data_IF_101897567910
#
_entry.id   IF_101897567910
#
_cell.length_a   1.000
_cell.length_b   1.000
_cell.length_c   1.000
_cell.angle_alpha   90.00
_cell.angle_beta   90.00
_cell.angle_gamma   90.00
#
_symmetry.space_group_name_H-M   'P 1'
#
loop_
_entity.id
_entity.type
_entity.pdbx_description
1 polymer ?
#
# COMPACT_ATOMS: atom_id res chain seq x y z
N UNK A 1 -34.44 -7.44 24.77
CA UNK A 1 -32.95 -7.63 25.25
C UNK A 1 -31.70 -7.71 24.69
N UNK A 2 -30.94 -6.46 24.25
CA UNK A 2 -30.36 -6.53 23.05
C UNK A 2 -28.88 -6.19 24.61
N UNK A 3 -28.43 -7.29 24.66
CA UNK A 3 -27.15 -6.89 25.50
C UNK A 3 -26.21 -5.87 25.13
N UNK A 4 -25.67 -5.05 25.54
CA UNK A 4 -24.44 -4.32 25.30
C UNK A 4 -23.77 -5.03 25.83
N UNK A 5 -22.80 -5.78 25.60
CA UNK A 5 -21.70 -6.14 26.88
C UNK A 5 -20.73 -4.89 26.76
N UNK A 6 -21.04 -4.51 27.77
CA UNK A 6 -19.84 -2.98 28.15
C UNK A 6 -18.86 -3.68 28.85
N UNK A 7 -18.04 -3.97 28.10
CA UNK A 7 -16.60 -4.25 28.66
C UNK A 7 -15.80 -3.66 29.51
N UNK A 8 -15.79 -3.98 31.06
CA UNK A 8 -15.27 -3.65 32.04
C UNK A 8 -13.43 -2.58 31.54
N UNK A 9 -13.72 -1.27 31.58
CA UNK A 9 -12.58 -0.34 31.50
C UNK A 9 -11.38 -0.78 31.88
N UNK A 10 -10.26 -2.11 30.69
CA UNK A 10 -9.15 -1.81 30.90
C UNK A 10 -9.05 -0.66 30.45
N UNK A 11 -7.94 0.51 30.22
CA UNK A 11 -7.50 1.64 30.07
C UNK A 11 -7.10 1.54 28.30
N UNK A 12 -6.27 0.54 28.17
CA UNK A 12 -5.40 -0.31 26.75
C UNK A 12 -6.69 -0.70 26.47
N UNK A 13 -7.83 -1.53 26.42
CA UNK A 13 -8.63 -2.00 25.89
C UNK A 13 -9.01 -0.82 24.73
N UNK A 14 -9.55 -0.16 25.32
CA UNK A 14 -10.29 1.60 24.83
C UNK A 14 -9.09 1.68 23.55
N UNK A 15 -8.37 0.76 23.50
CA UNK A 15 -6.97 1.86 22.55
C UNK A 15 -6.90 0.61 21.54
N UNK A 16 -7.58 -0.70 21.47
CA UNK A 16 -7.61 -1.27 20.69
C UNK A 16 -7.50 -1.33 19.31
N UNK A 17 -6.75 -1.84 18.38
CA UNK A 17 -6.56 -1.77 16.83
C UNK A 17 -8.05 -2.07 16.43
N UNK A 18 -8.79 -2.74 16.51
CA UNK A 18 -10.36 -2.59 16.27
C UNK A 18 -11.27 -2.20 16.48
N UNK A 19 -11.14 -0.96 17.63
CA UNK A 19 -11.97 0.04 17.88
C UNK A 19 -12.20 1.56 17.07
N UNK A 20 -13.04 2.31 17.11
CA UNK A 20 -12.79 3.46 16.68
C UNK A 20 -12.75 4.75 17.22
N UNK A 21 -12.91 5.81 17.04
CA UNK A 21 -12.06 6.69 18.24
C UNK A 21 -13.23 7.28 19.11
N UNK A 22 -14.88 7.01 19.11
CA UNK A 22 -15.17 6.51 20.02
C UNK A 22 -15.58 5.15 21.28
N UNK A 23 -14.30 4.35 20.94
CA UNK A 23 -14.33 2.80 21.30
C UNK A 23 -15.23 1.65 21.01
N UNK A 24 -15.99 2.20 20.16
CA UNK A 24 -16.86 1.17 19.78
C UNK A 24 -16.08 0.06 18.31
N UNK A 25 -16.91 -0.99 18.21
CA UNK A 25 -16.41 -1.69 17.50
C UNK A 25 -16.38 -1.53 15.92
N UNK A 26 -15.37 -1.72 15.26
CA UNK A 26 -15.41 -1.62 13.52
C UNK A 26 -14.91 -2.77 12.98
N UNK A 27 -16.06 -3.52 12.49
CA UNK A 27 -15.66 -4.28 11.61
C UNK A 27 -14.32 -4.22 10.43
N UNK A 28 -14.55 -3.15 9.88
CA UNK A 28 -13.50 -2.72 9.00
C UNK A 28 -12.21 -2.59 9.63
N UNK A 29 -11.85 -2.27 10.65
CA UNK A 29 -10.49 -1.83 11.49
C UNK A 29 -10.15 -3.40 11.48
N UNK A 30 -11.15 -4.23 12.17
CA UNK A 30 -10.94 -5.52 13.06
C UNK A 30 -10.60 -6.37 11.71
N UNK A 31 -10.86 -6.42 10.21
CA UNK A 31 -10.89 -6.88 9.00
C UNK A 31 -9.60 -6.89 8.66
N UNK A 32 -9.23 -5.22 8.53
CA UNK A 32 -7.75 -5.00 7.92
C UNK A 32 -6.77 -5.40 9.53
N UNK A 33 -6.48 -5.14 10.43
CA UNK A 33 -5.80 -5.87 11.09
C UNK A 33 -5.67 -7.11 11.04
N UNK A 34 -6.82 -8.25 11.17
CA UNK A 34 -6.45 -9.19 10.74
C UNK A 34 -5.93 -9.93 9.61
N UNK A 35 -5.86 -8.96 8.74
CA UNK A 35 -5.47 -9.38 7.44
C UNK A 35 -3.44 -8.75 7.50
N UNK A 36 -3.16 -7.76 8.14
CA UNK A 36 -2.00 -7.45 7.81
C UNK A 36 -1.41 -8.38 9.21
N UNK A 37 -2.01 -9.39 9.82
CA UNK A 37 -1.41 -10.72 11.05
C UNK A 37 -1.13 -12.02 9.79
N UNK A 38 -2.18 -11.94 9.52
CA UNK A 38 -2.30 -13.00 8.28
C UNK A 38 -0.95 -13.81 7.14
N UNK A 39 -0.13 -13.16 6.73
CA UNK A 39 1.08 -12.96 6.10
C UNK A 39 2.43 -13.57 7.17
N UNK A 40 2.12 -13.24 8.25
CA UNK A 40 3.38 -13.58 9.47
C UNK A 40 2.68 -14.74 9.85
N UNK A 41 1.63 -15.11 10.11
CA UNK A 41 0.56 -16.65 10.77
C UNK A 41 1.24 -17.48 9.43
N UNK A 42 0.94 -17.06 8.29
CA UNK A 42 1.08 -18.22 6.89
C UNK A 42 2.70 -18.56 7.20
N UNK A 43 3.57 -17.56 7.39
CA UNK A 43 5.65 -18.16 7.52
C UNK A 43 5.54 -19.04 8.70
N UNK A 44 4.60 -18.58 9.70
CA UNK A 44 4.96 -19.27 10.87
C UNK A 44 4.51 -20.70 11.12
N UNK A 45 3.26 -20.56 10.20
CA UNK A 45 2.68 -22.14 10.05
C UNK A 45 3.32 -22.76 9.42
N UNK A 46 4.16 -21.93 7.68
CA UNK A 46 5.04 -22.47 7.07
C UNK A 46 6.58 -23.05 7.96
N UNK A 47 7.04 -22.47 8.54
CA UNK A 47 7.93 -22.36 9.50
C UNK A 47 7.87 -24.04 10.16
N UNK A 48 6.44 -24.20 10.97
CA UNK A 48 6.57 -25.33 11.95
C UNK A 48 6.19 -26.37 11.12
N UNK A 49 5.75 -26.25 9.83
CA UNK A 49 5.32 -27.53 8.88
C UNK A 49 6.53 -28.04 7.79
N UNK A 50 8.04 -27.14 8.19
CA UNK A 50 8.95 -27.34 7.87
C UNK A 50 9.02 -26.91 6.07
N UNK A 51 8.06 -26.18 5.57
CA UNK A 51 7.99 -26.26 4.29
C UNK A 51 8.19 -25.07 3.55
N UNK A 52 9.33 -24.14 3.87
CA UNK A 52 10.15 -23.11 4.02
C UNK A 52 11.36 -23.52 2.96
N UNK A 53 12.04 -24.25 3.02
CA UNK A 53 12.86 -25.14 1.75
C UNK A 53 14.53 -25.39 2.41
N UNK A 54 15.30 -24.73 1.76
CA UNK A 54 16.70 -25.83 2.38
C UNK A 54 17.38 -24.45 3.43
N UNK A 55 16.99 -23.14 3.19
CA UNK A 55 17.18 -21.80 3.39
C UNK A 55 16.16 -21.09 4.35
N UNK A 56 15.47 -21.90 5.51
CA UNK A 56 14.15 -21.30 6.02
C UNK A 56 14.47 -19.63 6.53
N UNK A 57 15.31 -19.53 7.12
CA UNK A 57 15.64 -18.08 7.56
C UNK A 57 16.01 -16.88 6.92
N UNK A 58 16.08 -17.47 5.69
CA UNK A 58 16.70 -16.79 4.49
C UNK A 58 15.66 -16.85 3.68
N UNK A 59 14.50 -17.41 3.79
CA UNK A 59 13.01 -16.93 3.27
C UNK A 59 12.25 -16.67 4.11
N UNK A 60 11.74 -16.87 5.37
CA UNK A 60 11.06 -15.70 6.27
C UNK A 60 11.86 -14.25 5.93
N UNK A 61 12.89 -14.01 5.99
CA UNK A 61 13.67 -12.90 5.70
C UNK A 61 13.39 -11.89 4.07
N UNK A 62 13.39 -12.92 3.18
CA UNK A 62 12.59 -11.95 2.16
C UNK A 62 11.15 -11.82 1.88
N UNK A 63 10.28 -12.74 2.82
CA UNK A 63 8.93 -12.46 2.78
C UNK A 63 8.88 -11.62 3.58
N UNK A 64 9.40 -11.09 4.47
CA UNK A 64 9.47 -10.15 6.09
C UNK A 64 9.45 -8.94 4.70
N UNK A 65 10.27 -8.80 3.98
CA UNK A 65 10.92 -7.90 3.40
C UNK A 65 10.02 -7.24 2.07
N UNK A 66 9.52 -8.55 1.42
CA UNK A 66 8.11 -8.32 0.95
C UNK A 66 6.85 -7.74 1.09
N UNK A 67 6.82 -8.08 2.42
CA UNK A 67 5.68 -7.78 2.54
C UNK A 67 5.46 -6.27 3.49
N UNK A 68 6.89 -5.92 3.89
CA UNK A 68 6.94 -4.52 4.09
C UNK A 68 6.96 -3.22 2.77
N UNK A 69 6.88 -4.02 1.95
CA UNK A 69 7.33 -3.11 0.40
C UNK A 69 5.45 -2.85 0.08
N UNK A 70 4.98 -4.26 0.13
CA UNK A 70 3.76 -4.34 -0.61
C UNK A 70 2.90 -3.52 0.64
N UNK A 71 3.15 -3.87 1.62
CA UNK A 71 2.24 -2.70 2.82
C UNK A 71 2.32 -1.22 2.79
N UNK A 72 3.92 -0.88 2.12
CA UNK A 72 3.75 0.79 2.00
C UNK A 72 3.05 0.73 0.79
N UNK A 73 3.14 0.13 -0.10
CA UNK A 73 2.36 0.83 -1.13
C UNK A 73 0.70 0.50 -1.27
N UNK A 74 0.53 -0.25 -0.73
CA UNK A 74 -1.64 -0.33 0.00
C UNK A 74 -1.06 0.65 0.48
N UNK A 75 -0.75 1.36 1.61
CA UNK A 75 -0.82 2.82 2.65
C UNK A 75 -0.97 3.93 1.97
N UNK A 76 0.21 3.74 0.70
CA UNK A 76 -0.02 5.12 -0.66
C UNK A 76 -1.26 4.80 -0.70
N UNK A 77 -2.15 3.99 -1.10
CA UNK A 77 -3.10 3.48 -1.80
C UNK A 77 -4.67 4.05 -1.65
N UNK A 78 -4.38 3.87 0.09
CA UNK A 78 -5.38 4.52 0.82
C UNK A 78 -6.00 5.74 0.41
N UNK A 79 -5.38 6.82 0.07
CA UNK A 79 -5.76 7.91 -0.08
C UNK A 79 -6.50 7.97 -1.61
N UNK A 80 -6.08 7.69 -2.33
CA UNK A 80 -6.52 6.95 -4.24
C UNK A 80 -7.90 6.87 -4.08
N UNK A 81 -7.68 5.55 -3.41
CA UNK A 81 -8.91 4.45 -2.92
C UNK A 81 -10.33 5.57 -2.33
N UNK A 82 -9.81 5.92 -1.20
CA UNK A 82 -10.73 6.72 -0.26
C UNK A 82 -11.65 7.50 -1.26
N UNK A 83 -11.22 8.75 -2.09
CA UNK A 83 -11.55 9.39 -3.15
C UNK A 83 -12.45 8.74 -4.38
N UNK A 84 -11.63 7.62 -5.08
CA UNK A 84 -11.91 7.12 -6.28
C UNK A 84 -13.42 5.98 -5.82
N UNK A 85 -13.53 5.63 -5.02
CA UNK A 85 -14.29 4.95 -4.35
C UNK A 85 -15.24 5.93 -3.53
N UNK A 86 -15.12 6.46 -3.04
CA UNK A 86 -15.89 7.81 -2.56
C UNK A 86 -16.62 6.68 -1.12
N UNK A 87 -15.52 6.20 -0.55
CA UNK A 87 -15.38 5.69 1.12
C UNK A 87 -14.63 6.51 2.19
N UNK A 88 -15.12 7.13 2.52
CA UNK A 88 -14.25 8.25 3.60
C UNK A 88 -13.30 7.64 4.93
N UNK A 89 -14.16 6.03 4.90
CA UNK A 89 -13.74 5.19 6.32
C UNK A 89 -12.28 4.72 6.19
N UNK A 90 -12.00 4.49 5.07
CA UNK A 90 -10.85 3.53 4.56
C UNK A 90 -9.75 4.55 5.04
N UNK A 91 -9.55 5.68 5.53
CA UNK A 91 -8.65 6.97 5.75
C UNK A 91 -8.33 6.21 7.61
N UNK A 92 -9.79 5.45 8.32
CA UNK A 92 -9.26 5.00 9.88
C UNK A 92 -8.44 4.42 9.59
N UNK A 93 -8.02 3.26 8.49
CA UNK A 93 -7.40 2.01 8.66
C UNK A 93 -5.22 2.38 8.29
N UNK A 94 -5.44 3.58 7.91
CA UNK A 94 -4.35 4.06 6.67
C UNK A 94 -2.99 3.93 7.84
N UNK A 95 -2.92 4.28 9.12
CA UNK A 95 -2.44 4.16 10.51
C UNK A 95 -1.81 2.95 10.32
N UNK A 96 -2.98 1.54 10.67
CA UNK A 96 -2.96 0.08 10.93
C UNK A 96 -1.94 -0.33 10.30
N UNK A 97 -2.28 0.14 8.96
CA UNK A 97 -1.20 -0.32 7.28
C UNK A 97 0.44 -0.07 7.46
N UNK A 98 0.39 1.39 7.96
CA UNK A 98 1.70 2.25 7.94
C UNK A 98 2.40 1.42 9.05
N UNK A 99 2.30 1.21 9.88
CA UNK A 99 2.71 0.50 11.73
C UNK A 99 2.79 -0.93 11.46
N UNK A 100 1.73 -1.29 10.52
CA UNK A 100 2.53 -3.17 10.00
C UNK A 100 3.56 -2.80 9.44
N UNK A 101 3.49 -1.86 8.10
CA UNK A 101 4.72 -1.78 7.40
C UNK A 101 5.95 -2.08 7.98
N UNK A 102 6.24 -0.62 8.85
CA UNK A 102 7.17 -0.28 9.81
C UNK A 102 7.24 -1.83 10.54
N UNK A 103 6.28 -2.64 10.95
CA UNK A 103 6.55 -3.91 11.97
C UNK A 103 7.45 -4.82 11.14
N UNK A 104 6.79 -5.61 9.83
CA UNK A 104 7.48 -6.21 8.69
C UNK A 104 8.97 -5.55 8.45
N UNK A 105 9.15 -4.21 8.03
CA UNK A 105 10.09 -3.94 7.91
C UNK A 105 11.63 -4.17 8.99
N UNK A 106 11.05 -4.13 9.70
CA UNK A 106 12.12 -4.08 11.48
C UNK A 106 12.25 -5.64 11.38
N UNK A 107 11.17 -6.38 11.69
CA UNK A 107 11.38 -7.92 11.30
C UNK A 107 12.16 -8.32 10.56
N UNK A 108 12.17 -7.99 9.27
CA UNK A 108 13.16 -7.96 8.30
C UNK A 108 14.71 -8.00 8.61
N UNK A 109 14.60 -6.65 9.12
CA UNK A 109 16.08 -6.18 9.97
C UNK A 109 16.43 -7.03 11.14
N UNK A 110 15.80 -7.49 11.82
CA UNK A 110 16.13 -8.77 12.95
C UNK A 110 15.89 -9.82 12.27
N UNK A 111 15.46 -10.26 10.98
CA UNK A 111 15.75 -11.63 10.27
C UNK A 111 17.27 -11.56 9.66
N UNK A 112 17.46 -10.39 9.44
CA UNK A 112 18.89 -9.89 8.82
C UNK A 112 20.21 -10.58 9.62
N UNK A 113 19.74 -9.83 11.16
CA UNK A 113 20.78 -10.09 12.06
C UNK A 113 20.61 -11.50 12.51
N UNK A 114 19.65 -11.85 12.67
CA UNK A 114 19.35 -13.50 12.98
C UNK A 114 20.13 -14.52 11.74
N UNK A 115 19.91 -14.07 10.61
CA UNK A 115 20.67 -15.06 9.50
C UNK A 115 22.27 -14.88 9.81
N UNK A 116 23.10 -13.71 9.98
CA UNK A 116 24.09 -13.43 10.67
C UNK A 116 24.52 -13.38 11.37
N UNK A 117 23.74 -14.38 12.39
CA UNK A 117 24.31 -15.25 14.53
C UNK A 117 24.42 -14.45 15.40
N UNK A 118 23.56 -13.04 15.29
CA UNK A 118 23.58 -11.61 16.16
C UNK A 118 25.02 -11.53 16.16
N UNK A 119 25.72 -11.54 15.25
CA UNK A 119 27.34 -11.01 14.92
C UNK A 119 27.11 -9.48 14.43
N UNK A 120 26.84 -8.56 15.26
CA UNK A 120 26.70 -7.31 15.21
C UNK A 120 27.61 -6.33 14.28
N UNK A 121 28.95 -6.95 14.45
CA UNK A 121 30.25 -6.03 13.89
C UNK A 121 29.74 -6.21 12.27
N UNK A 122 29.59 -7.87 12.04
CA UNK A 122 29.41 -8.44 10.62
C UNK A 122 28.51 -7.54 9.91
N UNK A 123 26.69 -7.73 10.73
CA UNK A 123 25.90 -6.76 10.22
C UNK A 123 26.42 -5.21 9.64
N UNK A 124 27.18 -4.56 11.21
CA UNK A 124 27.19 -3.03 10.53
C UNK A 124 28.54 -3.11 9.30
N UNK A 125 29.48 -3.97 9.48
CA UNK A 125 30.69 -4.15 8.37
C UNK A 125 30.01 -4.41 6.45
N UNK A 126 28.46 -5.24 6.59
CA UNK A 126 28.40 -5.62 5.63
C UNK A 126 27.07 -4.75 4.85
N UNK A 127 26.25 -3.79 5.96
CA UNK A 127 25.34 -2.53 5.70
C UNK A 127 26.14 -2.06 4.85
N UNK A 128 27.76 -1.49 5.40
CA UNK A 128 28.28 -0.40 5.11
C UNK A 128 29.07 -0.92 3.55
N UNK A 129 29.55 -1.66 3.32
CA UNK A 129 30.32 -2.46 2.38
C UNK A 129 29.04 -2.57 0.88
N UNK A 130 27.89 -2.82 1.23
CA UNK A 130 27.19 -3.05 0.29
C UNK A 130 25.98 -2.06 0.32
N UNK A 131 26.19 -1.28 -1.05
CA UNK A 131 25.28 -0.42 -1.36
C UNK A 131 23.65 -0.75 -1.47
N UNK A 132 23.31 -1.79 -1.41
CA UNK A 132 21.93 -2.44 -1.63
C UNK A 132 21.63 -2.41 0.02
N UNK A 133 22.29 -2.84 0.41
CA UNK A 133 22.41 -3.09 1.91
C UNK A 133 21.84 -1.71 3.05
N UNK A 134 22.70 -0.85 2.72
CA UNK A 134 22.85 0.31 3.15
C UNK A 134 21.18 1.23 2.63
N UNK A 135 20.55 1.07 1.38
CA UNK A 135 19.87 1.78 0.81
C UNK A 135 18.61 1.05 1.51
N UNK A 136 18.66 -0.05 1.77
CA UNK A 136 17.28 -0.61 2.50
C UNK A 136 17.35 -0.59 4.22
N UNK A 137 18.27 -0.06 5.02
CA UNK A 137 18.72 0.46 6.34
C UNK A 137 18.25 1.74 6.00
N UNK A 138 18.67 2.64 5.04
CA UNK A 138 17.78 4.41 4.97
C UNK A 138 16.92 3.91 4.90
N UNK A 139 16.06 3.13 4.30
CA UNK A 139 14.49 3.28 4.31
C UNK A 139 13.75 2.65 5.50
N UNK A 140 14.51 1.72 5.98
CA UNK A 140 14.36 1.41 7.57
C UNK A 140 14.32 2.48 8.37
N UNK A 141 15.82 3.31 8.42
CA UNK A 141 15.27 4.70 9.32
C UNK A 141 14.85 5.97 9.02
N UNK A 142 14.29 6.18 7.95
CA UNK A 142 13.29 6.91 7.69
C UNK A 142 11.67 6.34 7.97
N UNK A 143 11.55 5.09 7.95
CA UNK A 143 10.40 4.57 8.66
C UNK A 143 10.08 4.98 10.51
N UNK A 144 11.28 4.70 11.12
CA UNK A 144 11.54 4.75 12.19
C UNK A 144 10.72 6.23 12.45
N UNK A 145 10.73 7.15 12.21
CA UNK A 145 10.07 8.79 12.41
C UNK A 145 8.70 8.65 12.38
N UNK A 146 8.14 7.96 11.12
CA UNK A 146 7.03 7.44 10.98
C UNK A 146 6.20 6.82 11.95
N UNK A 147 6.82 5.64 12.06
CA UNK A 147 6.53 5.35 12.96
C UNK A 147 5.91 5.91 14.73
N UNK A 148 7.15 5.94 15.11
CA UNK A 148 7.42 6.62 16.57
C UNK A 148 5.98 8.05 16.35
N UNK A 149 6.11 9.00 15.37
CA UNK A 149 5.22 9.68 15.57
C UNK A 149 3.31 9.55 14.84
N UNK A 150 2.99 8.27 15.18
CA UNK A 150 1.87 7.52 14.28
C UNK A 150 0.61 7.42 15.56
N UNK A 151 1.03 8.28 16.98
CA UNK A 151 0.30 8.77 18.00
C UNK A 151 -0.73 9.52 17.89
N UNK A 152 -1.74 9.77 18.79
CA UNK A 152 -2.72 10.87 18.65
C UNK A 152 -2.37 12.00 19.38
N UNK A 153 -1.53 11.96 19.96
CA UNK A 153 -0.43 12.52 21.10
C UNK A 153 0.50 13.43 20.17
N UNK A 154 0.85 12.42 19.23
CA UNK A 154 1.86 13.06 18.37
C UNK A 154 1.85 13.75 16.97
N UNK A 155 0.31 13.75 16.65
CA UNK A 155 -0.41 14.03 15.56
C UNK A 155 -0.42 15.94 16.28
N UNK A 156 -1.40 15.74 17.99
CA UNK A 156 -1.35 16.83 18.31
C UNK A 156 -0.29 17.54 18.53
N UNK A 157 0.65 17.25 18.86
CA UNK A 157 2.24 17.75 19.33
C UNK A 157 2.63 18.70 18.08
N UNK A 158 2.58 18.09 16.57
CA UNK A 158 3.39 17.94 15.47
C UNK A 158 2.49 19.17 15.08
N UNK A 159 1.26 19.03 14.85
CA UNK A 159 0.28 19.70 13.90
C UNK A 159 1.18 19.77 12.59
N UNK A 160 1.04 21.02 12.16
CA UNK A 160 1.20 21.51 10.69
C UNK A 160 2.77 20.09 10.32
N UNK A 161 3.63 20.53 10.99
CA UNK A 161 4.82 19.70 10.53
C UNK A 161 4.75 18.25 10.53
N UNK A 162 3.73 17.12 11.25
CA UNK A 162 3.62 16.64 11.62
C UNK A 162 3.40 15.75 9.55
N UNK A 163 2.69 16.59 8.64
CA UNK A 163 1.76 16.13 6.99
C UNK A 163 3.19 16.22 6.96
N UNK A 164 4.00 17.52 7.02
CA UNK A 164 5.50 17.16 6.53
C UNK A 164 6.49 16.10 6.39
N UNK A 165 6.88 15.45 8.07
CA UNK A 165 7.58 14.17 8.26
C UNK A 165 6.96 13.43 7.78
N UNK A 166 5.34 12.75 7.72
CA UNK A 166 5.15 11.71 7.01
C UNK A 166 5.00 11.91 5.33
N UNK A 167 5.62 12.88 4.97
CA UNK A 167 6.30 13.04 3.56
C UNK A 167 7.41 11.73 2.79
N UNK A 168 7.83 11.36 4.17
CA UNK A 168 9.07 10.24 3.75
C UNK A 168 8.81 9.31 3.12
N UNK A 169 7.37 8.81 3.72
CA UNK A 169 6.58 7.66 2.91
C UNK A 169 7.49 7.74 1.22
N UNK A 170 6.95 8.53 0.40
CA UNK A 170 7.42 8.77 -0.34
C UNK A 170 9.10 8.19 -0.62
N UNK A 171 9.81 8.61 -0.45
CA UNK A 171 11.53 8.50 -0.42
C UNK A 171 11.49 7.10 -0.03
N UNK A 172 10.69 6.74 1.40
CA UNK A 172 10.49 5.32 1.22
C UNK A 172 10.15 4.57 0.63
N UNK A 173 9.28 4.46 0.14
CA UNK A 173 8.65 3.50 -0.86
C UNK A 173 9.62 3.36 -1.85
N UNK A 174 10.15 4.70 -2.89
CA UNK A 174 11.15 4.36 -4.01
C UNK A 174 12.53 3.55 -3.47
N UNK A 175 12.74 4.13 -1.96
CA UNK A 175 14.32 3.33 -1.63
C UNK A 175 14.11 1.87 -1.49
N UNK A 176 12.69 1.09 -1.10
CA UNK A 176 12.40 0.14 -0.85
C UNK A 176 11.66 -0.86 -2.10
N UNK A 177 11.44 -0.26 -3.22
CA UNK A 177 10.99 -0.56 -4.09
C UNK A 177 13.01 -0.86 -5.29
N UNK A 178 13.85 0.37 -4.84
CA UNK A 178 14.79 0.12 -5.00
C UNK A 178 15.63 -1.08 -4.53
N UNK A 179 15.69 -1.22 -3.29
CA UNK A 179 16.54 -1.91 -2.96
C UNK A 179 15.53 -3.39 -2.97
N UNK A 180 14.50 -3.53 -3.52
CA UNK A 180 13.90 -4.91 -3.79
C UNK A 180 14.35 -5.45 -5.41
N UNK A 181 14.40 -4.51 -6.08
CA UNK A 181 14.95 -4.77 -7.52
C UNK A 181 16.87 -5.26 -7.43
N UNK A 182 17.42 -4.71 -6.38
CA UNK A 182 18.98 -5.14 -6.56
C UNK A 182 18.85 -6.30 -5.78
N UNK A 183 18.25 -6.60 -5.06
CA UNK A 183 17.70 -8.13 -4.79
C UNK A 183 17.53 -9.17 -5.75
N UNK A 184 16.53 -8.85 -6.30
CA UNK A 184 16.25 -9.59 -7.51
C UNK A 184 17.10 -9.80 -8.83
N UNK A 185 17.18 -11.31 -8.75
CA UNK A 185 18.34 -12.26 -9.15
C UNK A 185 17.88 -12.67 -10.82
N UNK A 186 16.54 -13.15 -10.85
CA UNK A 186 15.67 -13.69 -12.28
C UNK A 186 14.31 -13.76 -12.15
N UNK A 187 13.46 -13.31 -11.39
CA UNK A 187 12.10 -13.29 -11.41
C UNK A 187 11.51 -11.63 -10.88
N UNK A 188 12.49 -10.65 -12.03
CA UNK A 188 11.43 -9.50 -11.39
C UNK A 188 9.96 -9.00 -11.38
N UNK A 189 9.07 -9.98 -11.69
CA UNK A 189 7.58 -9.48 -11.36
C UNK A 189 7.08 -8.75 -10.68
N UNK A 190 7.40 -9.24 -9.59
CA UNK A 190 6.54 -8.79 -8.11
C UNK A 190 7.47 -7.31 -8.12
N UNK A 191 8.51 -6.95 -8.16
CA UNK A 191 9.37 -5.09 -8.30
C UNK A 191 8.32 -4.90 -8.98
N UNK A 192 8.51 -5.31 -10.51
CA UNK A 192 7.93 -4.33 -11.46
C UNK A 192 6.36 -3.56 -11.03
N UNK A 193 5.47 -4.94 -10.76
CA UNK A 193 4.38 -4.58 -10.53
C UNK A 193 3.82 -3.37 -9.64
N UNK A 194 4.74 -3.71 -8.52
CA UNK A 194 4.90 -2.86 -7.41
C UNK A 194 5.39 -0.82 -7.75
N UNK A 195 6.64 -0.92 -8.44
CA UNK A 195 6.48 -0.41 -9.14
C UNK A 195 5.48 0.53 -10.13
N UNK A 196 5.55 0.21 -10.67
CA UNK A 196 4.08 0.18 -11.65
C UNK A 196 2.79 0.77 -10.99
N UNK A 197 2.68 0.27 -9.69
CA UNK A 197 1.34 0.78 -9.04
C UNK A 197 2.09 1.97 -8.56
N UNK A 198 3.19 1.89 -7.66
CA UNK A 198 3.78 3.02 -7.25
C UNK A 198 4.10 4.30 -7.67
N UNK A 199 4.78 3.93 -9.59
CA UNK A 199 4.18 5.32 -9.89
C UNK A 199 3.02 6.17 -10.45
N UNK A 200 2.20 4.81 -10.74
CA UNK A 200 0.52 5.31 -10.60
C UNK A 200 -0.12 6.18 -9.58
N UNK A 201 0.40 5.67 -8.94
CA UNK A 201 -0.47 6.47 -7.20
C UNK A 201 0.38 8.11 -7.18
N UNK A 202 1.64 7.93 -7.49
CA UNK A 202 2.34 9.21 -7.79
C UNK A 202 2.39 10.04 -8.62
N UNK A 203 1.68 9.49 -9.44
CA UNK A 203 0.71 10.53 -10.83
C UNK A 203 -0.64 10.83 -10.41
N UNK A 204 -1.52 10.13 -9.75
CA UNK A 204 -2.44 10.41 -9.47
C UNK A 204 -2.48 11.62 -8.07
N UNK A 205 -1.42 11.63 -7.23
CA UNK A 205 -1.08 12.17 -6.21
C UNK A 205 -0.77 13.76 -6.47
N UNK A 206 -0.11 13.66 -7.93
CA UNK A 206 0.36 15.28 -7.83
C UNK A 206 -0.68 15.90 -9.02
N UNK A 207 -1.77 15.12 -9.80
CA UNK A 207 -2.73 15.74 -10.40
C UNK A 207 -3.73 16.05 -9.36
N UNK A 208 -3.99 15.26 -8.23
CA UNK A 208 -4.68 15.53 -6.87
C UNK A 208 -4.78 17.05 -6.29
N UNK A 209 -2.96 17.45 -6.32
CA UNK A 209 -2.63 18.42 -5.65
C UNK A 209 -2.28 19.31 -6.76
N UNK A 210 -2.32 19.39 -8.21
CA UNK A 210 -2.18 20.48 -9.12
C UNK A 210 -3.60 20.86 -10.00
N UNK A 211 -4.53 19.59 -10.37
CA UNK A 211 -5.21 20.45 -11.13
C UNK A 211 -6.85 19.80 -10.03
N UNK A 212 -6.62 19.26 -9.34
CA UNK A 212 -7.86 19.19 -8.01
C UNK A 212 -8.39 17.52 -8.36
N UNK A 213 -9.02 17.53 -7.04
CA UNK A 213 -9.80 15.93 -7.27
C UNK A 213 -10.91 15.95 -8.13
N UNK A 214 -11.74 17.13 -9.06
CA UNK A 214 -12.64 16.34 -9.83
C UNK A 214 -11.62 15.84 -11.39
N UNK A 215 -10.50 16.05 -11.14
CA UNK A 215 -9.43 15.66 -12.39
C UNK A 215 -9.37 14.20 -11.99
N UNK A 216 -8.61 14.08 -10.90
CA UNK A 216 -7.98 13.09 -10.08
C UNK A 216 -9.35 11.67 -9.92
N UNK A 217 -10.18 12.29 -9.77
CA UNK A 217 -11.58 11.33 -9.59
C UNK A 217 -12.10 11.23 -10.92
N UNK A 218 -12.45 11.54 -11.90
CA UNK A 218 -12.39 11.14 -13.09
C UNK A 218 -12.53 9.77 -13.92
N UNK A 219 -13.49 9.60 -14.20
CA UNK A 219 -13.34 7.87 -14.65
C UNK A 219 -12.09 7.89 -15.87
N UNK A 220 -12.38 8.44 -16.91
CA UNK A 220 -11.23 8.76 -17.79
C UNK A 220 -10.34 9.04 -17.43
N UNK A 221 -9.40 9.96 -16.20
CA UNK A 221 -8.01 10.08 -16.15
C UNK A 221 -8.04 8.86 -15.33
N UNK A 222 -8.53 7.82 -14.47
CA UNK A 222 -8.64 6.87 -13.86
C UNK A 222 -8.15 5.50 -15.18
N UNK A 223 -8.97 5.57 -16.27
CA UNK A 223 -8.80 4.76 -17.52
C UNK A 223 -6.97 5.06 -18.09
N UNK A 224 -6.92 6.83 -18.43
CA UNK A 224 -5.60 6.74 -19.29
C UNK A 224 -4.69 6.95 -18.18
N UNK A 225 -4.50 7.48 -16.93
CA UNK A 225 -3.56 6.85 -16.17
C UNK A 225 -2.88 5.34 -15.88
N UNK A 226 -4.23 4.49 -15.63
CA UNK A 226 -4.16 2.80 -15.85
C UNK A 226 -3.10 2.50 -17.14
N UNK A 227 -3.85 2.59 -18.16
CA UNK A 227 -3.51 2.39 -19.23
C UNK A 227 -1.83 2.67 -19.22
N UNK A 228 -1.07 3.76 -19.33
CA UNK A 228 -0.31 4.55 -19.02
C UNK A 228 0.88 3.33 -17.92
N UNK A 229 0.25 3.44 -16.76
CA UNK A 229 0.98 2.27 -16.14
C UNK A 229 1.00 1.15 -16.18
N UNK A 230 0.37 0.52 -17.22
CA UNK A 230 0.58 -0.84 -17.81
C UNK A 230 1.06 -0.88 -18.32
N UNK A 231 1.63 0.22 -19.70
CA UNK A 231 2.51 0.37 -20.48
C UNK A 231 3.83 0.63 -20.05
N UNK A 232 4.19 1.45 -19.15
CA UNK A 232 5.24 1.49 -18.02
C UNK A 232 5.86 0.51 -17.56
N UNK A 233 4.59 -0.52 -16.86
CA UNK A 233 5.37 -1.81 -16.52
C UNK A 233 5.61 -2.74 -17.38
N UNK A 234 5.46 -2.93 -18.53
CA UNK A 234 5.67 -3.78 -19.61
C UNK A 234 6.93 -3.08 -20.44
N UNK A 235 7.03 -1.45 -20.37
CA UNK A 235 8.52 -0.97 -21.18
C UNK A 235 9.35 -1.34 -20.03
N UNK A 236 8.77 -1.06 -18.47
CA UNK A 236 10.41 -1.62 -17.21
C UNK A 236 10.60 -2.93 -17.40
N UNK A 237 9.76 -3.65 -17.85
CA UNK A 237 10.09 -5.19 -17.68
C UNK A 237 11.00 -5.19 -18.87
N UNK A 238 11.01 -5.09 -20.03
CA UNK A 238 11.37 -5.18 -21.13
C UNK A 238 13.36 -4.52 -20.91
N UNK A 239 13.01 -2.88 -20.17
CA UNK A 239 14.18 -2.70 -19.71
C UNK A 239 14.97 -3.58 -18.89
N UNK A 240 14.55 -3.67 -17.95
CA UNK A 240 15.39 -4.69 -16.84
C UNK A 240 15.64 -6.02 -17.53
N UNK A 241 14.71 -6.44 -18.43
CA UNK A 241 15.91 -7.92 -18.93
C UNK A 241 17.08 -7.17 -20.19
N UNK A 242 16.58 -6.45 -20.61
CA UNK A 242 17.85 -5.57 -21.70
C UNK A 242 18.98 -5.43 -20.72
N UNK A 243 18.98 -4.37 -19.72
CA UNK A 243 19.85 -3.74 -19.32
C UNK A 243 20.64 -4.72 -17.84
N UNK A 244 19.62 -5.77 -17.51
CA UNK A 244 20.25 -6.68 -16.41
C UNK A 244 20.50 -7.89 -16.90
N UNK A 245 19.73 -8.75 -17.75
CA UNK A 245 20.19 -10.02 -18.31
C UNK A 245 20.64 -10.06 -20.06
N UNK A 246 20.80 -8.61 -20.52
CA UNK A 246 21.02 -8.67 -21.90
C UNK A 246 20.62 -9.24 -22.90
N UNK A 247 19.29 -9.18 -22.46
CA UNK A 247 18.06 -10.12 -23.17
C UNK A 247 17.47 -9.15 -24.84
N UNK A 248 17.34 -9.43 -25.47
CA UNK A 248 16.70 -8.60 -26.62
C UNK A 248 15.12 -8.04 -26.09
N UNK A 249 15.25 -6.74 -25.99
CA UNK A 249 14.01 -5.29 -25.30
C UNK A 249 12.87 -6.01 -26.18
N UNK A 250 13.05 -6.26 -27.66
CA UNK A 250 11.98 -5.74 -28.50
C UNK A 250 10.95 -7.64 -28.19
N UNK A 251 11.90 -8.45 -28.12
CA UNK A 251 11.23 -9.72 -27.37
C UNK A 251 10.42 -10.17 -26.41
N UNK A 252 11.65 -9.64 -25.72
CA UNK A 252 10.35 -9.45 -23.95
C UNK A 252 9.36 -8.13 -23.79
N UNK A 253 9.58 -7.40 -24.79
CA UNK A 253 7.93 -6.64 -24.79
C UNK A 253 7.16 -7.19 -25.58
N UNK A 254 7.68 -7.96 -26.72
CA UNK A 254 6.16 -8.62 -27.73
C UNK A 254 5.85 -9.58 -26.22
N UNK A 255 6.38 -10.41 -25.78
CA UNK A 255 5.67 -11.31 -24.64
C UNK A 255 5.44 -10.56 -24.12
N UNK A 256 5.06 -9.85 -23.80
CA UNK A 256 3.80 -8.93 -22.80
C UNK A 256 2.30 -9.12 -23.70
N UNK A 257 2.67 -9.59 -25.12
CA UNK A 257 1.26 -9.54 -25.32
C UNK A 257 0.72 -10.39 -25.63
N UNK A 258 1.80 -11.95 -25.26
CA UNK A 258 1.45 -13.71 -25.53
C UNK A 258 0.71 -13.97 -24.34
N UNK A 259 0.25 -13.97 -24.16
CA UNK A 259 -0.62 -15.14 -22.75
C UNK A 259 -0.43 -16.44 -22.92
N UNK A 260 0.62 -16.99 -23.90
CA UNK A 260 1.17 -17.93 -23.65
C UNK A 260 2.50 -18.09 -22.71
N UNK A 261 3.12 -16.42 -22.80
CA UNK A 261 4.02 -16.54 -21.37
C UNK A 261 4.02 -16.15 -20.15
N UNK A 262 2.83 -16.35 -19.90
CA UNK A 262 2.35 -16.18 -18.37
C UNK A 262 2.01 -14.98 -17.82
N UNK A 263 1.87 -14.90 -16.38
CA UNK A 263 1.47 -13.73 -16.13
C UNK A 263 2.59 -12.36 -16.06
N UNK A 264 2.31 -11.69 -16.81
CA UNK A 264 3.19 -10.42 -17.03
C UNK A 264 2.96 -9.67 -16.11
N UNK A 265 3.72 -8.42 -15.62
CA UNK A 265 3.69 -7.80 -15.07
C UNK A 265 2.42 -6.82 -15.09
N UNK A 266 2.73 -6.47 -16.43
CA UNK A 266 1.80 -5.41 -17.35
C UNK A 266 0.42 -6.28 -17.00
N UNK A 267 -0.40 -7.17 -17.13
CA UNK A 267 -1.01 -7.49 -16.95
C UNK A 267 -1.62 -7.87 -15.54
N UNK A 268 -0.86 -8.20 -14.92
CA UNK A 268 -1.22 -7.77 -13.19
C UNK A 268 -1.82 -6.68 -13.01
N UNK A 269 -0.78 -5.18 -13.79
CA UNK A 269 -1.60 -4.17 -13.37
C UNK A 269 -2.39 -3.66 -14.39
N UNK A 270 -2.38 -4.48 -15.19
CA UNK A 270 -4.04 -3.77 -16.03
C UNK A 270 -5.18 -4.57 -15.11
N UNK A 271 -5.10 -6.07 -14.66
CA UNK A 271 -6.11 -6.51 -13.84
C UNK A 271 -6.84 -5.56 -12.41
N UNK A 272 -5.20 -4.76 -11.84
CA UNK A 272 -5.84 -3.73 -11.13
C UNK A 272 -6.46 -2.51 -11.53
N UNK A 273 -5.92 -2.22 -12.78
CA UNK A 273 -6.50 -1.17 -12.84
C UNK A 273 -8.43 -1.56 -13.50
N UNK A 274 -8.02 -2.82 -14.07
CA UNK A 274 -9.96 -2.70 -14.52
C UNK A 274 -10.22 -3.56 -13.15
N UNK A 275 -10.32 -3.49 -11.97
CA UNK A 275 -10.44 -4.18 -11.10
C UNK A 275 -11.20 -2.13 -10.43
N UNK A 276 -10.25 -1.85 -10.12
CA UNK A 276 -9.85 -0.11 -9.60
C UNK A 276 -11.76 0.66 -10.07
N UNK A 277 -11.54 0.72 -11.68
CA UNK A 277 -12.77 1.02 -12.53
C UNK A 277 -14.03 0.43 -12.28
N UNK A 278 -13.81 -0.96 -12.17
CA UNK A 278 -15.01 -1.57 -12.04
C UNK A 278 -15.83 -1.10 -10.46
N UNK A 279 -14.61 -1.04 -9.55
CA UNK A 279 -15.14 -0.69 -7.89
C UNK A 279 -15.77 0.53 -7.89
N UNK A 280 -15.28 1.38 -8.56
CA UNK A 280 -15.29 2.73 -8.49
C UNK A 280 -17.19 3.15 -9.59
N UNK A 281 -17.48 2.58 -10.87
CA UNK A 281 -18.54 2.36 -11.66
C UNK A 281 -19.66 1.77 -10.50
N UNK A 282 -19.38 0.60 -10.17
CA UNK A 282 -20.47 0.06 -8.99
C UNK A 282 -21.00 1.32 -7.77
N UNK A 283 -19.66 1.52 -7.27
CA UNK A 283 -20.28 2.42 -6.37
C UNK A 283 -20.56 3.65 -6.29
N UNK A 284 -20.51 4.19 -7.80
CA UNK A 284 -20.77 5.51 -7.57
C UNK A 284 -22.66 5.34 -8.21
N UNK A 285 -23.00 3.74 -9.29
CA UNK A 285 -24.31 3.53 -9.21
C UNK A 285 -25.05 3.36 -7.70
N UNK A 286 -24.61 2.28 -6.73
CA UNK A 286 -25.61 2.43 -5.95
C UNK A 286 -25.56 3.62 -4.66
N UNK A 287 -24.49 4.71 -5.23
CA UNK A 287 -25.00 6.09 -4.36
C UNK A 287 -25.89 6.64 -5.31
N UNK A 288 -25.84 6.61 -6.42
CA UNK A 288 -26.82 7.40 -7.39
C UNK A 288 -28.22 6.90 -6.89
N UNK A 289 -28.70 5.78 -6.83
CA UNK A 289 -29.88 5.16 -6.97
C UNK A 289 -30.27 5.21 -5.20
N UNK A 290 -29.13 5.49 -4.38
CA UNK A 290 -29.94 5.60 -3.17
C UNK A 290 -30.16 6.91 -2.96
N UNK A 291 -29.85 8.01 -3.86
CA UNK A 291 -30.33 9.65 -3.67
C UNK A 291 -31.62 9.89 -4.79
N UNK A 292 -32.63 8.40 -4.49
CA UNK A 292 -33.91 8.73 -5.16
C UNK A 292 -34.07 10.04 -6.24
N UNK A 293 -35.65 10.00 -7.02
CA UNK A 293 -35.56 11.72 -7.87
C UNK A 293 -36.00 12.31 -6.85
N UNK A 294 -36.93 12.45 -5.81
CA UNK A 294 -37.69 12.81 -4.69
C UNK A 294 -37.14 14.24 -4.10
N UNK A 295 -35.78 14.81 -4.36
CA UNK A 295 -35.67 15.86 -3.38
C UNK A 295 -35.60 16.91 -4.11
N UNK A 296 -35.77 17.63 -5.07
CA UNK A 296 -35.58 19.02 -5.97
C UNK A 296 -36.40 19.73 -5.99
N UNK A 297 -37.57 19.17 -5.52
CA UNK A 297 -39.08 20.21 -5.92
C UNK A 297 -39.43 20.21 -4.34
N UNK A 298 -38.99 21.64 -4.26
CA UNK A 298 -39.40 22.15 -3.00
C UNK A 298 -38.44 23.54 -2.80
N UNK A 299 -37.96 24.21 -3.62
CA UNK A 299 -37.75 25.73 -3.99
C UNK A 299 -39.23 26.27 -4.51
N UNK A 300 -39.23 27.21 -3.45
CA UNK A 300 -40.00 28.03 -3.42
C UNK A 300 -41.09 28.14 -5.00
N UNK A 301 -42.48 28.33 -4.54
CA UNK A 301 -43.46 29.38 -5.81
C UNK A 301 -43.36 30.50 -5.05
N UNK A 302 -42.88 31.76 -5.70
CA UNK A 302 -43.40 32.96 -4.74
C UNK A 302 -44.57 33.64 -4.76
N UNK A 303 -45.52 33.21 -4.14
CA UNK A 303 -46.89 33.41 -3.47
C UNK A 303 -46.91 35.12 -4.59
N UNK A 304 -47.51 35.79 -5.36
CA UNK A 304 -47.74 36.99 -6.15
C UNK A 304 -49.21 36.70 -5.78
N UNK A 305 -49.51 38.08 -5.75
CA UNK A 305 -50.70 38.61 -5.61
C UNK A 305 -52.23 38.22 -4.72
N UNK A 306 -52.67 39.22 -3.99
CA UNK A 306 -53.29 40.53 -3.79
C UNK A 306 -54.52 40.59 -2.95
N UNK A 307 -54.19 42.11 -3.01
CA UNK A 307 -55.00 42.46 -1.14
C UNK A 307 -54.56 43.61 -0.95
#
# INVERSE_FOLDING_TARGET
MTGTIRLAKAPWLSKAPWLDRRGRFSSLKAIVFALLLLPAAILLWRTFAGTLGPRPITEVLHQLGLWAVRLIVIGLAVTPLRAVWRWPELIFVRRQIGLAAFFYALAHFVFYIVDLGFDLSKVASEIVLRYYLAIGFVALLLLVPLAVTSSDAMIRRLGPRWRSLHRLVYPVALLGIVHFFMQTKAGATEPLVLAGIALWLAVWRIVDGTAGARVSGALWFLVASGTLAVAATGLGEAAYYALVLRAPFDRVLGANLLWAAGWRPAWIVLALAVALVAVAGVRRRIKSRARGPGRQRDGGRPIRAAG
#
